data_IF_156738272770
#
_entry.id   IF_156738272770
#
_cell.length_a   1.000
_cell.length_b   1.000
_cell.length_c   1.000
_cell.angle_alpha   90.00
_cell.angle_beta   90.00
_cell.angle_gamma   90.00
#
_symmetry.space_group_name_H-M   'P 1'
#
loop_
_entity.id
_entity.type
_entity.pdbx_description
1 polymer ?
#
# COMPACT_ATOMS: atom_id res chain seq x y z
N UNK A 1 -6.26 15.59 -7.94
CA UNK A 1 -6.65 15.57 -6.75
C UNK A 1 -7.14 14.44 -6.19
N UNK A 2 -7.35 13.30 -6.60
CA UNK A 2 -7.50 11.89 -5.56
C UNK A 2 -6.28 11.81 -5.26
N UNK A 3 -4.90 11.70 -5.86
CA UNK A 3 -3.53 11.14 -4.73
C UNK A 3 -3.55 12.28 -3.33
N UNK A 4 -3.78 13.13 -3.21
CA UNK A 4 -3.57 14.03 -2.15
C UNK A 4 -4.23 13.33 -0.77
N UNK A 5 -5.85 12.76 -1.34
CA UNK A 5 -6.78 12.22 -0.48
C UNK A 5 -6.20 10.72 0.01
N UNK A 6 -5.43 10.02 -0.82
CA UNK A 6 -5.04 8.74 -0.24
C UNK A 6 -3.44 9.15 0.43
N UNK A 7 -2.94 10.09 0.65
CA UNK A 7 -1.79 10.08 1.00
C UNK A 7 -1.79 9.35 2.62
N UNK A 8 -2.78 9.08 3.43
CA UNK A 8 -2.96 8.73 4.64
C UNK A 8 -3.16 7.03 4.90
N UNK A 9 -2.90 6.55 3.36
CA UNK A 9 -2.46 5.40 3.61
C UNK A 9 -3.47 4.59 4.57
N UNK A 10 -4.37 3.87 4.26
CA UNK A 10 -5.39 2.84 5.25
C UNK A 10 -6.55 3.77 6.34
N UNK A 11 -6.76 5.16 6.16
CA UNK A 11 -7.98 5.84 7.25
C UNK A 11 -9.32 6.33 6.40
N UNK A 12 -8.85 6.56 5.18
CA UNK A 12 -9.96 7.04 4.21
C UNK A 12 -10.89 6.13 3.81
N UNK A 13 -12.19 6.20 3.40
CA UNK A 13 -13.14 5.31 3.13
C UNK A 13 -12.44 5.12 1.30
N UNK A 14 -12.24 5.95 0.65
CA UNK A 14 -12.06 6.71 -0.03
C UNK A 14 -10.75 5.75 -0.87
N UNK A 15 -9.60 5.38 0.21
CA UNK A 15 -8.46 4.23 -0.16
C UNK A 15 -9.36 2.97 -0.24
N UNK A 16 -10.03 2.21 0.44
CA UNK A 16 -10.43 1.24 0.29
C UNK A 16 -12.05 0.81 -1.03
N UNK A 17 -12.40 2.00 -1.52
CA UNK A 17 -13.12 1.85 -2.46
C UNK A 17 -12.45 2.16 -3.82
N UNK A 18 -10.94 3.04 -3.42
CA UNK A 18 -9.96 2.77 -5.05
C UNK A 18 -9.46 1.52 -4.65
N UNK A 19 -9.18 0.36 -3.97
CA UNK A 19 -8.72 -0.80 -4.10
C UNK A 19 -9.79 -2.07 -4.46
N UNK A 20 -11.17 -1.87 -4.55
CA UNK A 20 -11.78 -2.29 -4.66
C UNK A 20 -11.63 -2.82 -6.27
N UNK A 21 -11.63 -4.21 -6.39
CA UNK A 21 -11.38 -4.97 -7.93
C UNK A 21 -10.19 -4.32 -8.35
N UNK A 22 -8.89 -4.05 -7.56
CA UNK A 22 -7.66 -4.19 -8.14
C UNK A 22 -6.52 -4.61 -7.50
N UNK A 23 -5.87 -5.00 -8.92
CA UNK A 23 -4.56 -5.92 -8.35
C UNK A 23 -3.69 -4.43 -7.85
N UNK A 24 -3.23 -5.25 -6.33
CA UNK A 24 -2.00 -3.64 -6.00
C UNK A 24 -0.60 -4.93 -5.98
N UNK A 25 0.88 -4.29 -5.91
CA UNK A 25 1.74 -4.93 -6.02
C UNK A 25 1.96 -6.15 -5.22
N UNK A 26 1.44 -5.74 -3.82
CA UNK A 26 1.76 -6.88 -2.72
C UNK A 26 1.22 -8.26 -3.26
N UNK A 27 0.24 -8.01 -4.41
CA UNK A 27 -0.72 -9.19 -4.69
C UNK A 27 -0.59 -9.61 -6.06
N UNK A 28 0.41 -8.76 -6.98
CA UNK A 28 0.42 -9.17 -8.21
C UNK A 28 1.10 -10.99 -8.87
N UNK A 29 2.28 -10.94 -8.17
CA UNK A 29 2.76 -11.85 -7.78
C UNK A 29 1.87 -13.26 -7.86
N UNK A 30 1.44 -13.45 -6.57
CA UNK A 30 -0.15 -14.41 -6.03
C UNK A 30 -0.97 -14.30 -7.35
N UNK A 31 -1.44 -13.05 -7.96
CA UNK A 31 -2.41 -13.22 -8.70
C UNK A 31 -2.23 -13.83 -10.44
N UNK A 32 -0.65 -13.97 -10.36
CA UNK A 32 -0.27 -14.12 -11.32
C UNK A 32 0.19 -15.97 -11.77
N UNK A 33 0.06 -16.31 -10.44
CA UNK A 33 0.15 -17.96 -10.25
C UNK A 33 -0.68 -18.81 -9.53
N UNK A 34 -2.14 -17.93 -9.34
CA UNK A 34 -2.99 -18.74 -8.46
C UNK A 34 -3.32 -19.05 -10.06
N UNK A 35 -4.00 -20.50 -9.92
CA UNK A 35 -4.86 -21.23 -10.82
C UNK A 35 -6.32 -21.26 -10.19
N UNK A 36 -6.85 -20.78 -9.05
CA UNK A 36 -7.77 -21.23 -8.44
C UNK A 36 -8.88 -19.81 -9.13
N UNK A 37 -9.55 -20.29 -9.63
CA UNK A 37 -10.77 -19.33 -10.00
C UNK A 37 -11.77 -18.50 -8.87
N UNK A 38 -12.01 -19.18 -8.28
CA UNK A 38 -13.05 -18.78 -7.00
C UNK A 38 -12.04 -19.12 -5.80
N UNK A 39 -12.09 -18.02 -4.67
CA UNK A 39 -11.12 -18.14 -3.93
C UNK A 39 -10.72 -16.92 -2.66
N UNK A 40 -10.44 -17.18 -1.93
CA UNK A 40 -9.85 -15.93 -0.80
C UNK A 40 -8.95 -14.65 -1.97
N UNK A 41 -8.15 -15.52 -2.28
CA UNK A 41 -7.34 -13.97 -3.17
C UNK A 41 -8.74 -13.54 -4.06
N UNK A 42 -8.96 -13.90 -4.75
CA UNK A 42 -10.52 -13.23 -5.56
C UNK A 42 -11.50 -12.15 -4.22
N UNK A 43 -11.68 -12.81 -3.23
CA UNK A 43 -12.41 -12.25 -2.10
C UNK A 43 -11.50 -11.08 -1.68
N UNK A 44 -9.97 -11.19 -1.53
CA UNK A 44 -9.29 -9.94 -1.07
C UNK A 44 -9.26 -8.82 -2.09
N UNK A 45 -9.17 -9.21 -3.36
CA UNK A 45 -9.06 -8.30 -4.39
C UNK A 45 -10.33 -7.46 -4.43
N UNK A 46 -11.65 -8.06 -4.44
CA UNK A 46 -12.52 -7.40 -4.14
C UNK A 46 -13.43 -6.91 -3.20
N UNK A 47 -12.79 -6.64 -2.13
CA UNK A 47 -12.25 -6.36 -0.81
C UNK A 47 -13.83 -6.94 0.43
N UNK A 48 -14.07 -8.55 -0.03
CA UNK A 48 -15.28 -9.19 0.52
C UNK A 48 -14.53 -9.56 1.75
N UNK A 49 -12.79 -9.15 1.88
CA UNK A 49 -12.48 -10.25 2.73
C UNK A 49 -11.94 -8.85 4.30
N UNK A 50 -11.71 -9.33 5.19
CA UNK A 50 -11.52 -8.30 5.66
C UNK A 50 -9.91 -8.15 6.24
N UNK A 51 -9.57 -6.75 5.92
CA UNK A 51 -8.05 -6.52 6.40
C UNK A 51 -7.53 -6.80 7.63
N UNK A 52 -6.62 -8.20 7.17
CA UNK A 52 -5.89 -8.73 8.59
C UNK A 52 -4.60 -7.39 9.05
N UNK A 53 -4.82 -7.07 10.08
CA UNK A 53 -3.78 -6.43 10.90
C UNK A 53 -3.00 -7.78 11.64
N UNK A 54 -2.17 -7.75 11.17
CA UNK A 54 -1.04 -8.81 11.81
C UNK A 54 0.03 -7.55 12.97
N UNK A 55 0.51 -8.39 13.97
CA UNK A 55 1.84 -7.47 14.47
C UNK A 55 2.70 -6.50 13.52
N UNK A 56 3.33 -7.43 12.88
CA UNK A 56 3.76 -7.12 11.97
C UNK A 56 4.29 -6.23 11.00
N UNK A 57 2.41 -5.87 10.60
CA UNK A 57 2.07 -4.46 9.63
C UNK A 57 2.29 -3.38 10.43
N UNK A 58 1.71 -3.62 11.93
CA UNK A 58 1.50 -2.38 12.95
C UNK A 58 3.02 -2.02 13.40
N UNK A 59 4.26 -2.55 13.21
CA UNK A 59 5.36 -2.37 13.55
C UNK A 59 6.16 -2.42 12.80
N UNK A 60 5.77 -2.10 10.92
CA UNK A 60 6.03 -1.86 9.95
C UNK A 60 6.04 -0.24 9.71
N UNK A 61 4.18 -0.23 10.72
CA UNK A 61 3.74 1.40 10.62
C UNK A 61 4.77 2.22 11.63
N UNK A 62 4.84 1.52 12.43
CA UNK A 62 5.84 2.36 13.56
C UNK A 62 7.13 2.94 12.82
N UNK A 63 7.70 1.90 12.29
CA UNK A 63 9.23 1.87 12.10
C UNK A 63 9.86 2.74 10.65
N UNK A 64 8.72 2.64 10.15
CA UNK A 64 8.75 3.47 8.57
C UNK A 64 8.91 4.97 8.57
N UNK A 65 8.93 5.40 9.74
CA UNK A 65 8.83 6.54 10.01
C UNK A 65 10.59 7.12 10.66
N UNK A 66 10.80 6.15 11.09
CA UNK A 66 12.17 5.89 11.61
C UNK A 66 13.25 5.72 10.66
N UNK A 67 13.09 4.49 9.61
CA UNK A 67 14.11 4.49 9.00
C UNK A 67 13.78 5.58 7.67
N UNK A 68 12.78 5.97 7.36
CA UNK A 68 13.13 7.55 6.67
C UNK A 68 13.59 8.74 7.22
N UNK A 69 13.39 8.71 8.94
CA UNK A 69 14.86 9.87 8.97
C UNK A 69 15.66 9.23 8.79
N UNK A 70 16.36 7.86 9.15
CA UNK A 70 18.10 8.04 9.10
C UNK A 70 18.06 8.17 7.49
N UNK A 71 17.38 7.20 6.54
CA UNK A 71 17.61 7.38 5.09
C UNK A 71 17.73 8.70 4.72
N UNK A 72 16.90 9.68 5.12
CA UNK A 72 17.46 11.28 4.85
C UNK A 72 18.75 12.04 5.37
N UNK A 73 19.00 11.19 6.38
CA UNK A 73 20.62 11.54 6.77
C UNK A 73 21.65 11.39 5.81
N UNK A 74 21.27 9.90 5.23
CA UNK A 74 22.33 9.18 4.74
C UNK A 74 22.47 9.83 3.38
N UNK A 75 21.06 10.00 2.53
CA UNK A 75 21.18 10.23 1.22
C UNK A 75 20.63 11.59 0.49
N UNK A 76 20.89 12.46 1.74
CA UNK A 76 20.09 14.09 1.66
C UNK A 76 18.73 14.34 1.00
N UNK A 77 18.18 13.09 0.32
CA UNK A 77 17.28 12.97 -0.63
C UNK A 77 15.63 13.60 -0.37
N UNK A 78 14.89 14.51 -0.77
CA UNK A 78 13.78 14.74 -0.41
C UNK A 78 12.95 13.24 -0.55
N UNK A 79 11.96 12.98 0.37
CA UNK A 79 11.15 11.96 0.35
C UNK A 79 9.47 12.73 0.43
N UNK A 80 8.41 12.32 0.20
CA UNK A 80 7.22 12.74 -0.17
C UNK A 80 6.04 11.36 0.07
N UNK A 81 5.57 11.56 0.76
CA UNK A 81 4.84 10.97 0.72
C UNK A 81 3.25 10.52 -0.02
N UNK A 82 3.57 9.32 -0.96
CA UNK A 82 2.57 9.27 -2.10
C UNK A 82 0.79 8.33 -1.67
N UNK A 83 -0.16 9.10 -2.62
CA UNK A 83 -1.21 7.94 -2.65
C UNK A 83 -1.17 7.09 -2.94
N UNK A 84 -2.01 6.23 -3.54
CA UNK A 84 -1.91 5.23 -4.42
C UNK A 84 -1.84 5.84 -5.83
N UNK A 85 -1.33 6.10 -6.36
CA UNK A 85 -0.48 5.84 -7.65
C UNK A 85 -1.12 5.04 -8.89
N UNK A 86 -1.15 4.61 -9.86
CA UNK A 86 -0.88 3.30 -10.68
C UNK A 86 -0.31 2.31 -10.65
N UNK A 87 1.20 3.17 -9.84
CA UNK A 87 1.93 2.37 -9.69
C UNK A 87 1.71 2.50 -7.63
N UNK A 88 1.43 1.43 -6.99
CA UNK A 88 2.16 1.03 -5.89
C UNK A 88 2.24 2.84 -4.98
N UNK A 89 1.41 2.75 -3.46
CA UNK A 89 1.50 3.71 -2.43
C UNK A 89 2.94 3.80 -1.87
N UNK A 90 4.10 4.28 -2.17
CA UNK A 90 5.33 4.20 -1.91
C UNK A 90 6.07 6.14 -1.62
N UNK A 91 7.22 6.17 -1.17
CA UNK A 91 7.75 6.97 -0.84
C UNK A 91 8.78 7.65 -2.26
N UNK A 92 7.93 8.74 -2.52
CA UNK A 92 8.58 9.19 -3.79
C UNK A 92 9.97 10.18 -3.66
N UNK A 93 11.34 9.60 -4.39
CA UNK A 93 12.34 10.43 -3.74
C UNK A 93 12.39 11.30 -4.84
N UNK A 94 12.15 12.77 -4.59
CA UNK A 94 12.64 13.93 -5.38
C UNK A 94 14.21 14.29 -5.25
N UNK A 95 14.76 14.10 -6.26
CA UNK A 95 16.11 14.46 -6.87
C UNK A 95 15.66 16.22 -7.75
#
# INVERSE_FOLDING_TARGET
>A
MAEKCIRSQSDTFTWHELRYGRITALRVYETAHCKTLNGSLVQQIIGASKVFHSQAMERGKRLEKEVLLEIKKITELKFQDCGLGAFISGIRSLA
#
